data_IF_754253225150
#
_entry.id   IF_754253225150
#
_cell.length_a   1.000
_cell.length_b   1.000
_cell.length_c   1.000
_cell.angle_alpha   90.00
_cell.angle_beta   90.00
_cell.angle_gamma   90.00
#
_symmetry.space_group_name_H-M   'P 1'
#
loop_
_entity.id
_entity.type
_entity.pdbx_description
1 polymer ?
#
# COMPACT_ATOMS: atom_id res chain seq x y z
N UNK A 1 54.25 -33.94 -4.90
CA UNK A 1 54.25 -32.92 -5.77
C UNK A 1 52.95 -32.77 -4.82
N UNK A 2 52.62 -31.35 -4.18
CA UNK A 2 51.37 -31.13 -3.84
C UNK A 2 50.85 -29.66 -5.07
N UNK A 3 49.61 -30.15 -5.60
CA UNK A 3 49.11 -28.83 -5.94
C UNK A 3 48.71 -27.88 -5.55
N UNK A 4 48.87 -26.53 -5.06
CA UNK A 4 47.95 -25.72 -4.40
C UNK A 4 47.12 -25.17 -5.11
N UNK A 5 46.09 -25.35 -5.27
CA UNK A 5 44.85 -24.41 -5.87
C UNK A 5 44.41 -23.02 -5.40
N UNK A 6 45.65 -22.50 -5.84
CA UNK A 6 45.48 -20.79 -6.07
C UNK A 6 43.90 -20.50 -6.10
N UNK A 7 43.21 -20.39 -5.43
CA UNK A 7 41.77 -19.52 -5.25
C UNK A 7 41.79 -18.42 -6.02
N UNK A 8 41.78 -18.06 -7.24
CA UNK A 8 41.84 -16.36 -7.68
C UNK A 8 40.19 -15.65 -7.05
N UNK A 9 40.40 -14.88 -5.74
CA UNK A 9 39.57 -14.49 -5.87
C UNK A 9 39.53 -13.33 -6.65
N UNK A 10 38.44 -13.60 -7.58
CA UNK A 10 38.23 -11.78 -8.47
C UNK A 10 37.89 -10.64 -7.78
N UNK A 11 38.67 -9.80 -7.57
CA UNK A 11 38.31 -8.73 -7.09
C UNK A 11 37.08 -7.99 -7.66
N UNK A 12 36.07 -7.89 -6.85
CA UNK A 12 34.99 -7.73 -7.53
C UNK A 12 35.03 -5.64 -7.39
N UNK A 13 35.12 -5.18 -8.66
CA UNK A 13 35.25 -3.63 -8.71
C UNK A 13 34.41 -3.24 -7.58
N UNK A 14 34.26 -2.29 -6.89
CA UNK A 14 33.74 -1.46 -6.26
C UNK A 14 33.24 -0.64 -6.44
N UNK A 15 31.99 -0.34 -6.96
CA UNK A 15 30.56 0.59 -7.29
C UNK A 15 30.97 2.10 -6.39
N UNK A 16 31.45 3.24 -7.02
CA UNK A 16 31.20 4.06 -6.39
C UNK A 16 29.43 4.97 -6.65
N UNK A 17 29.37 5.62 -5.01
CA UNK A 17 28.03 6.04 -5.53
C UNK A 17 27.87 7.56 -4.41
N UNK A 18 27.67 8.35 -4.90
CA UNK A 18 27.52 9.66 -4.26
C UNK A 18 26.32 10.24 -3.79
N UNK A 19 25.50 9.88 -2.97
CA UNK A 19 24.16 9.71 -2.25
C UNK A 19 24.12 11.23 -1.38
N UNK A 20 23.42 12.16 -1.57
CA UNK A 20 23.43 13.37 -1.32
C UNK A 20 24.33 13.99 -0.53
N UNK A 21 25.36 13.85 -1.79
CA UNK A 21 26.60 14.64 -1.29
C UNK A 21 27.95 13.74 -0.74
N UNK A 22 27.30 12.82 0.08
CA UNK A 22 28.22 11.95 0.37
C UNK A 22 28.64 10.46 -0.31
N UNK A 23 30.08 10.77 -0.31
CA UNK A 23 30.95 9.23 -1.18
C UNK A 23 30.87 7.90 -0.75
N UNK A 24 30.20 7.43 -1.01
CA UNK A 24 29.59 5.84 -0.50
C UNK A 24 30.81 4.86 -1.88
N UNK A 25 31.90 3.92 -1.08
CA UNK A 25 32.31 2.81 -2.17
C UNK A 25 31.36 1.38 -2.09
N UNK A 26 30.53 0.97 -2.78
CA UNK A 26 30.05 -0.15 -2.29
C UNK A 26 30.66 -1.31 -2.69
N UNK A 27 30.63 -2.48 -2.08
CA UNK A 27 31.09 -3.85 -2.20
C UNK A 27 29.57 -4.42 -2.58
N UNK A 28 29.72 -5.00 -3.67
CA UNK A 28 28.52 -6.33 -3.90
C UNK A 28 28.98 -7.47 -3.04
N UNK A 29 28.18 -7.80 -1.93
CA UNK A 29 28.16 -9.06 -1.10
C UNK A 29 27.04 -10.36 -1.70
N UNK A 30 26.10 -10.14 -2.91
CA UNK A 30 25.32 -10.87 -3.37
C UNK A 30 24.43 -10.06 -4.34
N UNK A 31 24.49 -10.93 -5.16
CA UNK A 31 23.93 -11.23 -6.50
C UNK A 31 23.18 -12.08 -7.13
N UNK A 32 21.83 -12.20 -7.22
CA UNK A 32 21.43 -13.68 -8.15
C UNK A 32 20.09 -13.33 -8.46
N UNK A 33 19.39 -14.14 -9.62
CA UNK A 33 18.00 -13.90 -10.16
C UNK A 33 17.55 -14.58 -8.97
N UNK A 34 16.66 -14.52 -8.74
CA UNK A 34 15.59 -14.83 -7.58
C UNK A 34 14.36 -16.11 -7.85
N UNK A 35 13.99 -15.38 -9.46
CA UNK A 35 12.82 -16.03 -10.25
C UNK A 35 13.16 -15.75 -11.76
N UNK A 36 11.65 -15.48 -12.09
CA UNK A 36 11.15 -15.14 -13.79
C UNK A 36 11.48 -13.37 -13.76
N UNK A 37 12.39 -12.80 -14.22
CA UNK A 37 12.76 -11.24 -14.60
C UNK A 37 13.13 -10.60 -13.44
N UNK A 38 13.41 -11.40 -11.97
CA UNK A 38 13.65 -10.78 -10.77
C UNK A 38 15.17 -11.06 -10.41
N UNK A 39 15.86 -10.26 -10.35
CA UNK A 39 17.32 -10.03 -9.86
C UNK A 39 17.65 -9.34 -8.50
N UNK A 40 18.09 -9.85 -7.07
CA UNK A 40 18.19 -9.44 -6.04
C UNK A 40 19.74 -8.83 -5.94
N UNK A 41 20.19 -8.05 -5.50
CA UNK A 41 21.68 -7.36 -4.85
C UNK A 41 21.78 -7.14 -3.72
N UNK A 42 22.85 -7.03 -2.68
CA UNK A 42 22.91 -7.04 -1.71
C UNK A 42 24.05 -5.86 -1.29
N UNK A 43 24.61 -4.74 -1.10
CA UNK A 43 25.73 -4.09 -0.79
C UNK A 43 26.01 -3.86 0.14
N UNK A 44 27.12 -3.54 0.78
CA UNK A 44 27.99 -3.00 1.73
C UNK A 44 28.64 -1.73 1.22
N UNK A 45 27.89 -0.96 1.96
CA UNK A 45 28.96 1.13 1.18
C UNK A 45 29.09 1.37 2.21
N UNK A 46 30.41 2.12 1.91
CA UNK A 46 31.00 2.38 3.30
C UNK A 46 31.50 3.63 2.54
N UNK A 47 31.60 5.60 3.51
CA UNK A 47 31.92 6.53 3.37
C UNK A 47 33.31 6.55 3.90
N UNK A 48 33.62 7.67 3.28
CA UNK A 48 35.70 7.78 4.07
C UNK A 48 35.26 8.22 5.84
N UNK A 49 34.23 8.75 5.97
CA UNK A 49 34.13 9.09 7.48
C UNK A 49 33.57 7.93 8.58
N UNK A 50 33.57 6.32 7.66
CA UNK A 50 33.21 5.25 8.57
C UNK A 50 31.96 5.12 8.67
N UNK A 51 31.02 6.10 8.18
CA UNK A 51 30.01 5.30 7.99
C UNK A 51 29.65 4.51 7.09
N UNK A 52 28.75 3.30 7.39
CA UNK A 52 28.22 2.13 6.67
C UNK A 52 27.19 1.37 6.43
N UNK A 53 26.69 1.52 5.53
CA UNK A 53 25.04 0.57 5.32
C UNK A 53 24.78 -0.89 4.74
N UNK A 54 24.33 -1.25 5.02
CA UNK A 54 23.68 -2.48 4.44
C UNK A 54 22.65 -2.56 3.73
N UNK A 55 22.47 -2.62 2.08
CA UNK A 55 21.49 -2.45 1.06
C UNK A 55 20.87 -3.23 0.54
N UNK A 56 20.11 -3.86 0.52
CA UNK A 56 18.66 -4.79 -0.15
C UNK A 56 18.17 -4.68 -1.19
N UNK A 57 18.21 -4.86 -2.09
CA UNK A 57 17.43 -4.25 -3.48
C UNK A 57 16.79 -5.35 -4.58
N UNK A 58 15.95 -5.45 -4.93
CA UNK A 58 15.33 -6.44 -5.88
C UNK A 58 14.86 -5.43 -7.29
N UNK A 59 15.16 -5.52 -8.42
CA UNK A 59 14.32 -5.56 -9.38
C UNK A 59 13.55 -6.31 -10.29
N UNK A 60 12.64 -5.86 -10.62
CA UNK A 60 11.28 -7.04 -11.17
C UNK A 60 10.97 -6.14 -12.37
N UNK A 61 10.81 -7.29 -13.69
CA UNK A 61 10.66 -6.78 -14.67
C UNK A 61 9.40 -7.39 -15.09
N UNK A 62 8.25 -6.26 -15.10
CA UNK A 62 6.93 -6.12 -14.99
C UNK A 62 6.47 -7.00 -16.36
N UNK A 63 7.64 -6.70 -17.43
CA UNK A 63 7.31 -7.18 -18.70
C UNK A 63 7.51 -8.86 -18.71
N UNK A 64 7.71 -9.60 -17.78
CA UNK A 64 7.46 -10.90 -17.43
C UNK A 64 6.59 -11.52 -17.14
N UNK A 65 5.65 -12.56 -17.95
CA UNK A 65 4.40 -13.28 -18.18
C UNK A 65 4.33 -13.76 -16.76
N UNK A 66 5.53 -14.36 -16.01
CA UNK A 66 5.20 -15.17 -15.41
C UNK A 66 5.63 -14.62 -13.69
N UNK A 67 5.18 -13.08 -13.70
CA UNK A 67 5.56 -12.09 -12.67
C UNK A 67 3.98 -11.84 -12.29
N UNK A 68 3.73 -11.79 -11.08
CA UNK A 68 2.84 -10.81 -10.73
C UNK A 68 2.89 -10.33 -9.38
N UNK A 69 2.38 -9.25 -8.90
CA UNK A 69 2.15 -8.10 -7.51
C UNK A 69 0.94 -8.26 -6.84
N UNK A 70 1.37 -8.45 -5.77
CA UNK A 70 -0.40 -8.60 -4.87
C UNK A 70 0.23 -7.40 -3.61
N UNK A 71 -0.84 -6.48 -2.87
CA UNK A 71 -0.85 -6.40 -1.74
C UNK A 71 -1.37 -7.77 -0.99
N UNK A 72 -0.57 -7.78 0.00
CA UNK A 72 -1.45 -8.88 0.77
C UNK A 72 -1.80 -8.29 2.61
N UNK A 73 -2.44 -8.59 3.02
CA UNK A 73 -2.99 -8.48 4.42
C UNK A 73 -2.37 -9.10 5.29
N UNK A 74 -2.07 -8.69 6.95
CA UNK A 74 -1.85 -9.98 7.47
C UNK A 74 -2.75 -10.46 7.77
N UNK A 75 -2.75 -12.13 8.32
CA UNK A 75 -3.81 -13.07 8.17
C UNK A 75 -5.02 -12.84 7.39
N UNK A 76 -4.91 -12.23 6.12
CA UNK A 76 -5.86 -11.98 4.99
C UNK A 76 -6.96 -10.87 5.77
N UNK A 77 -6.89 -10.36 6.89
CA UNK A 77 -7.77 -9.85 7.73
C UNK A 77 -7.17 -8.33 7.84
N UNK A 78 -8.63 -7.54 7.52
CA UNK A 78 -8.52 -5.94 8.29
C UNK A 78 -7.52 -5.44 8.90
N UNK A 79 -7.84 -5.99 10.21
CA UNK A 79 -7.12 -5.77 11.54
C UNK A 79 -6.24 -7.21 11.48
N UNK A 80 -5.24 -7.46 11.14
CA UNK A 80 -3.89 -8.36 11.41
C UNK A 80 -2.73 -8.39 11.21
N UNK A 81 -1.86 -8.43 12.08
CA UNK A 81 -0.31 -8.40 11.57
C UNK A 81 0.59 -9.70 11.48
N UNK A 82 1.18 -9.69 10.60
CA UNK A 82 1.86 -10.50 9.96
C UNK A 82 3.34 -10.19 9.54
N UNK A 83 4.24 -11.18 9.69
CA UNK A 83 5.83 -10.62 9.15
C UNK A 83 5.89 -11.50 7.76
N UNK A 84 6.72 -10.63 6.90
CA UNK A 84 6.24 -10.55 5.51
C UNK A 84 6.75 -11.95 5.05
N UNK A 85 7.40 -12.74 5.66
CA UNK A 85 8.22 -14.01 5.75
C UNK A 85 6.75 -14.82 6.08
N UNK A 86 6.04 -14.46 6.78
CA UNK A 86 4.84 -15.82 7.32
C UNK A 86 3.85 -15.25 5.79
N UNK A 87 3.46 -14.19 5.53
CA UNK A 87 2.62 -13.96 4.67
C UNK A 87 3.19 -14.57 3.21
N UNK A 88 4.42 -14.59 2.97
CA UNK A 88 4.77 -15.19 1.91
C UNK A 88 4.90 -16.85 1.35
N UNK A 89 5.03 -17.19 3.33
CA UNK A 89 4.77 -19.07 3.10
C UNK A 89 3.36 -19.22 2.99
N UNK A 90 2.48 -18.85 3.84
CA UNK A 90 0.94 -18.62 3.85
C UNK A 90 0.47 -18.61 2.12
N UNK A 91 1.15 -17.39 1.70
CA UNK A 91 0.10 -17.51 0.44
C UNK A 91 1.16 -18.30 -0.84
N UNK A 92 2.25 -18.93 -0.67
CA UNK A 92 2.26 -19.54 -1.68
C UNK A 92 1.54 -21.00 -1.57
N UNK A 93 1.57 -21.08 -2.93
CA UNK A 93 1.49 -22.84 -3.42
C UNK A 93 1.49 -23.17 -5.06
N UNK A 94 1.30 -24.30 -5.33
CA UNK A 94 2.13 -24.91 -6.38
C UNK A 94 1.37 -23.58 -7.43
N UNK A 95 2.46 -23.56 -8.39
CA UNK A 95 1.65 -22.69 -9.44
C UNK A 95 2.13 -20.57 -8.89
N UNK A 96 2.09 -20.58 -7.89
CA UNK A 96 2.13 -19.14 -7.66
C UNK A 96 2.88 -19.17 -5.99
N UNK A 97 4.34 -19.10 -6.52
CA UNK A 97 5.22 -18.59 -5.36
C UNK A 97 5.53 -16.83 -4.90
N UNK A 98 5.26 -16.83 -3.87
CA UNK A 98 5.68 -15.52 -3.55
C UNK A 98 6.58 -15.61 -2.48
N UNK A 99 8.16 -14.92 -3.46
CA UNK A 99 9.09 -15.44 -3.03
C UNK A 99 10.18 -14.26 -2.85
N UNK A 100 9.65 -12.60 -3.25
CA UNK A 100 10.16 -11.68 -2.88
C UNK A 100 8.83 -10.68 -2.14
N UNK A 101 9.12 -10.20 -1.17
CA UNK A 101 8.31 -9.10 -0.35
C UNK A 101 8.83 -8.23 0.56
N UNK A 102 8.53 -6.86 0.58
CA UNK A 102 8.89 -6.02 1.39
C UNK A 102 7.72 -5.76 2.18
N UNK A 103 7.95 -4.97 3.50
CA UNK A 103 6.62 -4.13 4.49
C UNK A 103 6.22 -3.50 3.57
N UNK A 104 4.91 -3.12 3.97
CA UNK A 104 4.34 -1.66 3.23
C UNK A 104 3.49 -0.43 4.50
N UNK A 105 2.42 -0.21 4.16
CA UNK A 105 1.64 0.72 4.96
C UNK A 105 1.83 1.15 6.64
N UNK A 106 1.81 1.94 7.22
CA UNK A 106 1.98 2.29 8.88
C UNK A 106 0.24 1.59 8.93
N UNK A 107 0.21 1.15 10.56
CA UNK A 107 -1.51 0.63 10.84
C UNK A 107 -1.76 0.96 11.90
N UNK A 108 -2.43 0.95 12.40
CA UNK A 108 -3.00 0.83 13.76
C UNK A 108 -2.51 -0.01 14.85
N UNK A 109 -1.58 0.59 15.60
CA UNK A 109 -0.86 -0.23 16.75
C UNK A 109 -1.67 -0.22 18.03
N UNK A 110 -2.81 -0.09 18.28
CA UNK A 110 -3.38 0.02 19.37
C UNK A 110 -4.96 0.81 18.93
N UNK A 111 -5.53 0.15 19.66
CA UNK A 111 -7.01 0.67 19.74
C UNK A 111 -7.97 -0.78 19.63
N UNK A 112 -9.28 -0.68 20.07
CA UNK A 112 -10.46 -1.64 20.15
C UNK A 112 -11.93 -0.89 19.21
N UNK A 113 -12.62 -2.31 18.93
CA UNK A 113 -13.75 -1.70 18.14
C UNK A 113 -14.90 -1.78 19.61
N UNK A 114 -16.37 -0.81 19.27
CA UNK A 114 -17.59 -1.07 20.32
C UNK A 114 -17.32 -2.57 20.68
N UNK A 115 -17.34 -3.79 20.33
CA UNK A 115 -17.40 -4.35 20.18
C UNK A 115 -16.22 -5.72 21.07
N UNK A 116 -15.12 -4.78 21.20
CA UNK A 116 -13.98 -5.28 22.11
C UNK A 116 -13.13 -5.95 20.96
N UNK A 117 -13.11 -6.00 19.53
CA UNK A 117 -11.92 -6.43 18.69
C UNK A 117 -11.04 -5.55 18.30
N UNK A 118 -9.79 -6.44 18.47
CA UNK A 118 -8.32 -5.50 18.20
C UNK A 118 -8.59 -4.48 17.01
N UNK A 119 -8.16 -3.18 17.36
CA UNK A 119 -8.01 -2.50 15.46
C UNK A 119 -6.67 -2.58 15.19
N UNK A 120 -5.83 -3.44 15.88
CA UNK A 120 -3.87 -3.72 15.60
C UNK A 120 -4.12 -4.21 13.87
N UNK A 121 -3.57 -3.64 13.30
CA UNK A 121 -2.71 -3.89 11.65
C UNK A 121 -4.33 -3.07 10.72
N UNK A 122 -4.91 -2.79 11.15
CA UNK A 122 -5.57 -1.93 10.17
C UNK A 122 -4.75 -0.79 9.21
N UNK A 123 -4.93 -1.03 8.15
CA UNK A 123 -3.62 -0.16 7.43
C UNK A 123 -4.22 1.47 8.06
N UNK A 124 -3.50 2.35 7.71
CA UNK A 124 -4.18 3.85 8.08
C UNK A 124 -4.19 4.24 6.28
N UNK A 125 -3.45 4.15 5.43
CA UNK A 125 -4.20 4.62 3.88
C UNK A 125 -5.11 3.98 3.25
N UNK A 126 -5.37 3.69 1.85
CA UNK A 126 -5.93 3.30 0.89
C UNK A 126 -5.66 1.99 0.45
N UNK A 127 -6.40 1.04 0.44
CA UNK A 127 -5.81 -0.42 0.36
C UNK A 127 -6.52 -0.94 -0.75
N UNK A 128 -6.23 -1.47 -2.13
CA UNK A 128 -6.63 -2.49 -2.57
C UNK A 128 -5.79 -3.94 -3.29
N UNK A 129 -6.38 -4.81 -2.80
CA UNK A 129 -6.12 -6.27 -2.73
C UNK A 129 -6.81 -7.06 -4.01
N UNK A 130 -6.17 -7.75 -5.00
CA UNK A 130 -6.33 -8.26 -6.16
C UNK A 130 -7.96 -7.83 -6.70
N UNK A 131 -7.98 -6.33 -7.06
CA UNK A 131 -9.28 -5.58 -7.60
C UNK A 131 -9.86 -5.40 -6.02
N UNK A 132 -10.25 -6.06 -4.97
CA UNK A 132 -11.15 -5.74 -3.90
C UNK A 132 -10.33 -4.41 -3.17
N UNK A 133 -11.56 -3.70 -2.77
CA UNK A 133 -11.46 -2.46 -1.98
C UNK A 133 -11.66 -2.42 -0.62
N UNK A 134 -10.31 -2.70 -0.49
CA UNK A 134 -9.99 -2.71 1.28
C UNK A 134 -10.23 -1.59 2.07
N UNK A 135 -9.76 -0.23 1.49
CA UNK A 135 -9.99 0.72 2.31
C UNK A 135 -9.66 1.77 0.98
N UNK A 136 -10.51 2.71 1.24
CA UNK A 136 -10.23 4.33 0.31
C UNK A 136 -11.18 5.39 0.59
N UNK A 137 -10.19 6.43 1.14
CA UNK A 137 -10.48 7.94 1.64
C UNK A 137 -10.49 8.96 0.41
N UNK A 138 -11.32 9.47 0.18
CA UNK A 138 -11.76 10.71 -0.35
C UNK A 138 -10.66 12.22 0.15
N UNK A 139 -10.34 11.84 1.39
CA UNK A 139 -9.03 13.08 1.99
C UNK A 139 -8.28 12.04 2.57
N UNK A 140 -7.12 12.04 1.79
CA UNK A 140 -5.54 11.46 2.04
C UNK A 140 -4.71 11.91 1.29
N UNK A 141 -3.62 12.39 2.54
CA UNK A 141 -1.76 12.63 2.19
C UNK A 141 -1.28 11.74 1.77
N UNK A 142 -1.66 10.50 1.92
CA UNK A 142 -0.70 9.49 1.72
C UNK A 142 -0.63 8.98 -0.06
N UNK A 143 0.54 8.86 -0.06
CA UNK A 143 1.16 8.29 -1.32
C UNK A 143 0.77 6.96 -1.28
N UNK A 144 0.12 6.64 -2.74
CA UNK A 144 -0.22 5.06 -3.18
C UNK A 144 1.07 4.40 -3.99
N UNK A 145 1.68 3.44 -3.72
CA UNK A 145 1.96 2.87 -5.65
C UNK A 145 0.38 2.06 -5.57
N UNK A 146 0.51 2.21 -7.17
CA UNK A 146 -0.99 1.55 -7.78
C UNK A 146 -0.13 0.44 -9.02
N UNK A 147 -1.02 -0.43 -9.30
CA UNK A 147 -0.89 -1.48 -10.28
C UNK A 147 -2.01 -1.96 -11.16
N UNK A 148 -2.53 -1.96 -11.99
CA UNK A 148 -3.48 -2.24 -12.62
C UNK A 148 -3.42 -3.59 -12.99
N UNK A 149 -4.74 -4.29 -13.44
CA UNK A 149 -4.62 -5.96 -13.55
C UNK A 149 -3.58 -6.84 -15.01
N UNK A 150 -3.27 -5.61 -15.83
CA UNK A 150 -2.59 -6.01 -17.10
C UNK A 150 -1.02 -5.97 -16.02
N UNK A 151 -0.85 -5.49 -15.15
CA UNK A 151 0.55 -4.69 -14.83
C UNK A 151 1.73 -4.02 -15.59
N UNK A 152 0.66 -2.59 -16.31
CA UNK A 152 1.03 -1.93 -17.08
C UNK A 152 1.39 -0.81 -17.12
N UNK A 153 0.83 -0.20 -16.18
CA UNK A 153 0.99 1.14 -15.53
C UNK A 153 1.18 1.34 -14.10
N UNK A 154 2.33 0.71 -13.72
CA UNK A 154 2.34 1.07 -12.52
C UNK A 154 2.50 2.65 -11.91
N UNK A 155 2.04 3.16 -11.02
CA UNK A 155 1.98 4.93 -10.68
C UNK A 155 2.52 4.71 -9.24
N UNK A 156 3.13 6.06 -9.06
CA UNK A 156 3.21 6.29 -7.70
C UNK A 156 2.79 8.20 -7.27
N UNK A 157 1.98 8.03 -6.41
CA UNK A 157 1.43 9.26 -6.19
C UNK A 157 0.18 9.48 -5.62
N UNK A 158 -0.10 10.45 -4.56
CA UNK A 158 -1.13 10.65 -3.80
C UNK A 158 -2.74 10.77 -4.47
N UNK A 159 -3.74 9.93 -4.53
CA UNK A 159 -4.56 9.33 -4.78
C UNK A 159 -5.59 10.28 -4.69
N UNK A 160 -6.23 11.08 -5.63
CA UNK A 160 -7.65 11.68 -4.96
C UNK A 160 -9.04 10.83 -5.24
N UNK A 161 -9.93 10.51 -4.44
CA UNK A 161 -10.75 9.41 -4.57
C UNK A 161 -11.93 10.28 -4.60
N UNK A 162 -12.97 9.84 -5.66
CA UNK A 162 -14.31 10.82 -5.52
C UNK A 162 -15.55 9.57 -5.64
N UNK A 163 -16.75 9.65 -5.22
CA UNK A 163 -17.81 8.98 -5.34
C UNK A 163 -18.92 9.86 -5.07
N UNK A 164 -19.90 9.24 -5.78
CA UNK A 164 -21.00 9.82 -5.81
C UNK A 164 -22.21 8.36 -5.97
N UNK A 165 -23.14 8.55 -4.81
CA UNK A 165 -24.44 7.49 -4.96
C UNK A 165 -26.18 8.83 -4.80
N UNK A 166 -26.68 8.07 -5.78
CA UNK A 166 -27.94 8.80 -6.35
C UNK A 166 -28.86 7.49 -6.20
N UNK A 167 -30.08 8.30 -5.88
CA UNK A 167 -30.91 7.42 -5.48
C UNK A 167 -32.40 7.37 -6.47
N UNK A 168 -33.29 6.31 -6.61
CA UNK A 168 -33.93 6.17 -8.05
C UNK A 168 -35.16 7.43 -7.85
N UNK A 169 -34.81 8.46 -7.32
CA UNK A 169 -35.61 9.49 -7.30
C UNK A 169 -34.65 10.75 -7.49
N UNK A 170 -33.17 10.51 -7.96
CA UNK A 170 -32.53 11.59 -8.31
C UNK A 170 -31.53 12.25 -7.67
N UNK A 171 -31.66 12.22 -6.06
CA UNK A 171 -30.86 12.69 -5.00
C UNK A 171 -29.66 12.18 -5.29
N UNK A 172 -29.02 12.89 -5.16
CA UNK A 172 -27.80 12.34 -4.96
C UNK A 172 -27.01 12.67 -3.40
N UNK A 173 -25.75 12.00 -3.02
CA UNK A 173 -25.02 11.78 -1.64
C UNK A 173 -23.46 11.48 -2.77
N UNK A 174 -22.72 12.67 -2.10
CA UNK A 174 -20.77 12.34 -2.16
C UNK A 174 -20.69 11.02 -1.22
N UNK A 175 -19.81 10.19 -1.94
CA UNK A 175 -19.29 9.31 -1.27
C UNK A 175 -17.70 9.39 -0.44
N UNK A 176 -17.33 9.36 0.81
CA UNK A 176 -16.52 9.94 1.37
C UNK A 176 -14.98 8.99 1.43
N UNK A 177 -15.43 7.41 1.50
CA UNK A 177 -14.99 6.43 1.33
C UNK A 177 -14.95 5.21 1.78
N UNK A 178 -14.43 4.25 1.97
CA UNK A 178 -14.49 2.88 2.06
C UNK A 178 -13.91 2.22 3.02
N UNK A 179 -14.87 1.74 4.04
CA UNK A 179 -13.98 0.90 5.79
C UNK A 179 -13.41 2.13 6.17
N UNK A 180 -13.86 3.19 6.40
CA UNK A 180 -13.29 4.18 7.52
C UNK A 180 -13.42 3.86 8.88
N UNK A 181 -12.53 3.91 9.72
CA UNK A 181 -12.07 3.64 10.88
C UNK A 181 -12.95 4.97 11.57
N UNK A 182 -13.85 5.16 12.33
CA UNK A 182 -14.13 6.10 13.47
C UNK A 182 -14.91 7.58 12.51
N UNK A 183 -15.17 7.48 11.76
CA UNK A 183 -16.02 8.41 10.83
C UNK A 183 -16.35 9.24 11.72
N UNK A 184 -15.84 10.61 11.83
CA UNK A 184 -16.28 11.39 12.68
C UNK A 184 -16.79 12.80 12.36
N UNK A 185 -17.46 14.06 12.49
CA UNK A 185 -17.37 15.21 11.92
C UNK A 185 -18.01 15.48 10.64
N UNK A 186 -18.78 16.52 10.34
CA UNK A 186 -19.34 17.01 9.67
C UNK A 186 -20.51 15.99 8.18
N UNK A 187 -20.61 15.60 7.05
CA UNK A 187 -21.29 15.21 6.18
C UNK A 187 -20.79 13.96 5.96
N UNK A 188 -20.89 12.89 6.37
CA UNK A 188 -20.15 11.70 5.71
C UNK A 188 -20.94 10.29 4.95
N UNK A 189 -20.84 10.23 3.69
CA UNK A 189 -21.26 8.92 3.01
C UNK A 189 -20.16 8.15 3.55
N UNK A 190 -20.20 6.70 4.07
CA UNK A 190 -19.29 5.58 3.69
C UNK A 190 -19.97 4.33 3.58
N UNK A 191 -19.17 3.12 2.78
CA UNK A 191 -19.43 2.31 2.45
C UNK A 191 -18.68 1.31 3.08
N UNK A 192 -19.31 0.25 4.25
CA UNK A 192 -18.89 -0.93 4.79
C UNK A 192 -19.02 -2.13 3.73
N UNK A 193 -17.63 -2.81 3.75
CA UNK A 193 -17.81 -4.14 2.92
C UNK A 193 -17.42 -4.70 3.63
N UNK A 194 -17.47 -6.65 3.41
CA UNK A 194 -17.11 -7.71 3.69
C UNK A 194 -15.51 -8.14 4.50
N UNK A 195 -14.86 -6.74 3.70
CA UNK A 195 -13.24 -6.66 4.04
C UNK A 195 -12.85 -5.96 5.80
N UNK A 196 -14.31 -5.56 5.80
CA UNK A 196 -14.04 -4.23 7.50
C UNK A 196 -14.49 -5.45 8.68
N UNK A 197 -14.56 -5.02 9.78
CA UNK A 197 -15.10 -6.02 10.44
C UNK A 197 -16.72 -6.70 10.14
N UNK A 198 -16.99 -7.54 11.47
CA UNK A 198 -18.62 -8.00 10.77
C UNK A 198 -19.63 -7.28 11.25
N UNK A 199 -19.39 -5.95 11.31
CA UNK A 199 -20.42 -5.39 11.91
C UNK A 199 -19.52 -3.68 11.29
N UNK A 200 -20.04 -2.62 11.96
CA UNK A 200 -19.33 -1.04 11.36
C UNK A 200 -18.85 -0.26 12.34
N UNK A 201 -18.78 -0.71 13.41
CA UNK A 201 -18.15 -0.02 14.77
C UNK A 201 -18.24 1.60 14.59
N UNK A 202 -19.67 1.66 14.07
CA UNK A 202 -20.35 3.07 14.49
C UNK A 202 -21.26 3.40 15.74
N UNK A 203 -21.24 4.79 16.52
CA UNK A 203 -21.36 4.89 17.24
C UNK A 203 -23.47 4.98 16.86
N UNK A 204 -24.27 5.43 17.93
CA UNK A 204 -25.80 5.70 17.43
C UNK A 204 -26.08 7.31 16.86
N UNK A 205 -27.02 7.33 16.30
CA UNK A 205 -27.11 8.70 15.86
C UNK A 205 -27.29 8.64 14.21
N UNK A 206 -26.11 8.63 13.43
CA UNK A 206 -26.03 8.41 12.31
C UNK A 206 -27.37 7.15 11.72
N UNK A 207 -26.86 7.16 10.34
CA UNK A 207 -28.33 6.48 9.68
C UNK A 207 -27.46 5.25 9.14
N UNK A 208 -27.66 3.91 9.17
CA UNK A 208 -27.15 2.79 8.34
C UNK A 208 -28.31 2.01 8.08
N UNK A 209 -27.84 1.40 6.54
CA UNK A 209 -28.77 0.88 5.80
C UNK A 209 -27.93 -0.29 5.09
N UNK A 210 -28.60 -1.67 5.37
CA UNK A 210 -27.93 -2.75 4.91
C UNK A 210 -28.27 -2.97 3.57
N UNK A 211 -27.60 -3.21 2.34
CA UNK A 211 -27.48 -2.96 1.22
C UNK A 211 -26.53 -4.41 0.50
N UNK A 212 -26.57 -5.37 -0.76
CA UNK A 212 -26.43 -6.07 -1.61
C UNK A 212 -26.09 -5.36 -2.81
N UNK A 213 -24.99 -5.68 -3.60
CA UNK A 213 -24.85 -5.56 -5.32
C UNK A 213 -26.45 -6.07 -6.57
N UNK A 214 -26.69 -5.32 -6.86
CA UNK A 214 -27.74 -5.88 -7.85
C UNK A 214 -27.17 -6.78 -8.33
N UNK A 215 -28.05 -8.00 -9.31
CA UNK A 215 -27.87 -9.03 -9.91
C UNK A 215 -26.64 -8.39 -11.29
N UNK A 216 -25.20 -9.09 -11.36
CA UNK A 216 -24.40 -8.83 -11.83
C UNK A 216 -23.51 -7.74 -11.95
N UNK A 217 -23.74 -7.13 -10.95
CA UNK A 217 -22.67 -5.74 -10.63
C UNK A 217 -21.76 -6.59 -10.05
N UNK A 218 -20.32 -5.06 -9.79
CA UNK A 218 -18.75 -5.26 -9.30
C UNK A 218 -19.11 -4.01 -8.56
N UNK A 219 -18.09 -4.26 -7.27
CA UNK A 219 -18.02 -3.19 -6.54
C UNK A 219 -16.52 -2.84 -7.08
N UNK A 220 -16.33 -1.90 -8.14
CA UNK A 220 -15.07 -1.65 -8.37
C UNK A 220 -14.86 -0.17 -8.71
N UNK A 221 -13.79 0.40 -8.94
CA UNK A 221 -13.36 1.68 -9.67
C UNK A 221 -13.47 1.88 -10.89
N UNK A 222 -14.29 3.23 -11.41
CA UNK A 222 -14.57 3.84 -12.89
C UNK A 222 -15.81 3.31 -13.38
N UNK A 223 -16.50 2.45 -12.49
CA UNK A 223 -17.58 2.37 -13.25
C UNK A 223 -18.94 2.03 -12.50
N UNK A 224 -20.22 2.98 -12.61
CA UNK A 224 -20.98 2.99 -11.61
C UNK A 224 -21.79 1.25 -11.79
N UNK A 225 -21.86 0.99 -10.32
CA UNK A 225 -22.61 -0.06 -10.30
C UNK A 225 -24.03 0.12 -9.22
N UNK A 226 -24.91 -0.84 -9.31
CA UNK A 226 -26.01 -0.71 -8.07
C UNK A 226 -26.44 -1.53 -7.36
N UNK A 227 -26.68 -1.04 -6.24
CA UNK A 227 -27.10 -1.64 -4.55
C UNK A 227 -28.35 -1.59 -4.71
N UNK A 228 -29.04 -2.79 -3.72
CA UNK A 228 -30.67 -2.76 -3.73
C UNK A 228 -30.52 -2.64 -1.89
N UNK A 229 -31.04 -1.91 -1.25
CA UNK A 229 -31.68 -2.20 0.38
C UNK A 229 -31.80 -3.37 0.61
N UNK A 230 -31.60 -3.82 1.43
CA UNK A 230 -32.12 -5.24 1.77
C UNK A 230 -32.90 -4.85 3.38
N UNK A 231 -32.76 -4.00 4.10
CA UNK A 231 -33.55 -3.74 4.99
C UNK A 231 -33.96 -2.50 5.40
N UNK A 232 -34.74 -1.97 6.12
CA UNK A 232 -34.72 -0.49 5.89
C UNK A 232 -33.71 0.30 7.40
N UNK A 233 -33.71 1.38 6.97
CA UNK A 233 -32.24 2.64 7.71
C UNK A 233 -32.83 2.47 9.31
N UNK A 234 -31.53 2.26 9.93
CA UNK A 234 -31.24 2.69 11.61
C UNK A 234 -30.82 2.97 11.76
N UNK A 235 -30.63 3.55 13.33
CA UNK A 235 -29.60 4.74 13.70
C UNK A 235 -29.37 4.31 15.31
N UNK A 236 -29.50 3.27 14.71
CA UNK A 236 -28.76 2.45 15.96
C UNK A 236 -27.46 2.60 16.17
N UNK A 237 -26.26 2.28 15.26
CA UNK A 237 -25.40 2.10 15.23
C UNK A 237 -24.76 0.83 15.05
N UNK A 238 -23.44 0.56 15.08
CA UNK A 238 -22.74 -0.14 14.76
C UNK A 238 -23.56 -2.10 14.08
N UNK A 239 -24.33 -1.95 13.05
CA UNK A 239 -24.70 -2.65 12.30
C UNK A 239 -24.01 -3.67 11.90
N UNK A 240 -24.45 -4.85 11.95
CA UNK A 240 -23.75 -5.84 11.26
C UNK A 240 -23.54 -5.58 9.74
N UNK A 241 -22.71 -6.04 9.54
CA UNK A 241 -22.20 -5.94 7.77
C UNK A 241 -22.67 -7.86 7.37
N UNK A 242 -23.24 -7.68 6.24
CA UNK A 242 -23.73 -8.95 5.18
C UNK A 242 -22.86 -9.37 4.86
N UNK A 243 -22.36 -10.95 5.20
CA UNK A 243 -21.21 -11.72 4.92
C UNK A 243 -21.16 -11.51 3.11
N UNK A 244 -22.38 -11.26 2.47
CA UNK A 244 -21.69 -10.79 0.64
C UNK A 244 -22.47 -9.47 0.09
N UNK A 245 -22.71 -8.70 1.32
CA UNK A 245 -23.07 -7.36 1.04
C UNK A 245 -22.73 -6.08 2.24
N UNK A 246 -23.12 -4.99 2.19
CA UNK A 246 -22.23 -3.85 2.70
C UNK A 246 -23.73 -3.19 3.31
N UNK A 247 -23.00 -2.09 3.96
CA UNK A 247 -23.38 -1.49 4.88
C UNK A 247 -23.23 0.52 4.53
N UNK A 248 -24.32 1.21 4.01
CA UNK A 248 -24.06 2.16 3.89
C UNK A 248 -24.37 3.36 4.83
N UNK A 249 -23.94 3.81 5.34
CA UNK A 249 -23.53 5.13 6.60
C UNK A 249 -23.58 6.45 6.31
N UNK A 250 -24.34 6.98 6.53
CA UNK A 250 -24.65 8.24 6.77
C UNK A 250 -24.35 9.09 7.92
N UNK A 251 -23.74 10.17 8.06
CA UNK A 251 -23.47 11.03 9.14
C UNK A 251 -23.98 12.80 8.85
N UNK A 252 -24.70 12.62 9.43
CA UNK A 252 -24.72 14.64 9.47
C UNK A 252 -25.67 14.51 8.06
N UNK A 253 -25.64 15.66 7.15
CA UNK A 253 -26.51 16.00 5.91
C UNK A 253 -26.51 14.21 5.38
N UNK A 254 -25.70 13.84 5.17
CA UNK A 254 -25.62 12.32 4.56
C UNK A 254 -26.58 11.31 5.32
N UNK A 255 -26.96 11.58 6.17
CA UNK A 255 -27.86 11.02 7.05
C UNK A 255 -29.36 11.02 6.54
N UNK A 256 -29.53 12.02 6.10
CA UNK A 256 -31.02 12.47 5.61
C UNK A 256 -31.32 11.36 3.71
N UNK A 257 -29.67 11.80 3.14
CA UNK A 257 -29.72 10.36 2.07
C UNK A 257 -30.32 9.04 2.27
N UNK A 258 -29.52 8.40 3.33
CA UNK A 258 -29.66 7.19 4.46
C UNK A 258 -31.13 6.67 4.01
N UNK A 259 -31.67 7.41 5.35
CA UNK A 259 -33.11 7.70 5.45
C UNK A 259 -34.23 8.13 4.31
N UNK A 260 -33.81 8.11 3.57
CA UNK A 260 -34.77 8.01 2.65
C UNK A 260 -34.89 7.00 1.94
N UNK A 261 -34.33 5.88 2.22
CA UNK A 261 -34.23 4.67 1.32
C UNK A 261 -35.21 4.21 2.14
N UNK A 262 -35.61 2.91 1.78
CA UNK A 262 -36.30 1.31 2.02
C UNK A 262 -35.99 0.70 1.76
N UNK A 263 -35.95 -0.59 2.35
CA UNK A 263 -35.85 -1.89 1.81
C UNK A 263 -36.79 -2.32 0.40
N UNK A 264 -35.74 -2.71 -0.44
CA UNK A 264 -36.00 -3.04 -1.95
C UNK A 264 -35.40 -1.92 -3.21
N UNK A 265 -34.97 -0.54 -2.27
CA UNK A 265 -34.93 0.66 -2.77
C UNK A 265 -33.28 0.35 -3.62
N UNK A 266 -33.51 0.96 -4.20
CA UNK A 266 -31.86 0.69 -5.65
C UNK A 266 -31.09 2.17 -5.18
N UNK A 267 -30.15 2.35 -5.40
CA UNK A 267 -28.91 3.14 -5.44
C UNK A 267 -27.93 3.13 -6.54
N UNK A 268 -27.66 4.05 -7.42
CA UNK A 268 -26.42 3.58 -8.00
C UNK A 268 -24.91 4.34 -7.66
N UNK A 269 -23.97 3.57 -7.49
CA UNK A 269 -22.82 4.36 -6.92
C UNK A 269 -21.68 4.50 -7.98
N UNK A 270 -21.28 5.52 -7.92
CA UNK A 270 -19.82 5.89 -8.66
C UNK A 270 -18.57 6.07 -7.84
N UNK A 271 -17.91 5.11 -8.45
CA UNK A 271 -16.53 5.27 -7.12
C UNK A 271 -15.44 5.84 -8.11
N UNK A 272 -14.09 7.03 -8.19
CA UNK A 272 -13.05 7.07 -8.97
C UNK A 272 -11.96 7.15 -8.27
N UNK A 273 -10.58 7.17 -8.75
CA UNK A 273 -9.36 6.99 -8.50
C UNK A 273 -8.51 7.85 -9.13
N UNK A 274 -8.21 9.14 -8.69
CA UNK A 274 -7.32 9.94 -9.62
C UNK A 274 -5.94 9.85 -9.12
N UNK A 275 -4.86 9.70 -9.94
CA UNK A 275 -3.26 10.20 -9.37
C UNK A 275 -2.50 11.27 -10.41
N UNK A 276 -2.68 12.41 -10.18
CA UNK A 276 -2.29 13.51 -10.91
C UNK A 276 -3.15 13.83 -12.39
N UNK A 277 -4.05 13.74 -12.04
CA UNK A 277 -5.37 13.75 -13.02
C UNK A 277 -5.86 12.82 -13.60
N UNK A 278 -4.99 11.84 -14.23
CA UNK A 278 -5.38 10.85 -14.55
C UNK A 278 -6.40 9.69 -13.62
N UNK A 279 -7.00 8.89 -14.69
CA UNK A 279 -7.79 7.96 -13.81
C UNK A 279 -7.22 6.41 -13.65
N UNK A 280 -7.32 5.97 -12.66
CA UNK A 280 -6.59 5.05 -12.28
C UNK A 280 -7.59 3.65 -11.62
N UNK A 281 -6.99 2.48 -12.23
CA UNK A 281 -7.64 1.58 -12.02
C UNK A 281 -7.09 0.36 -11.17
N UNK A 282 -6.99 0.76 -9.51
CA UNK A 282 -6.19 -0.23 -8.98
C UNK A 282 -6.65 -1.56 -8.93
N UNK A 283 -5.87 -2.13 -9.42
CA UNK A 283 -5.95 -4.30 -9.24
C UNK A 283 -4.79 -4.28 -7.56
N UNK A 284 -3.51 -3.77 -7.25
CA UNK A 284 -2.67 -3.91 -6.32
C UNK A 284 -2.74 -2.14 -6.08
N UNK A 285 -2.93 -2.04 -4.88
CA UNK A 285 -2.97 -0.52 -3.94
C UNK A 285 -2.17 -0.84 -2.83
N UNK A 286 -1.01 -0.39 -2.52
CA UNK A 286 -0.54 -0.04 -1.13
C UNK A 286 0.01 1.17 -0.68
N UNK A 287 -0.81 1.95 0.08
CA UNK A 287 -0.10 3.08 0.94
C UNK A 287 1.29 3.16 1.32
N UNK A 288 1.72 4.43 1.69
CA UNK A 288 2.49 4.82 2.78
C UNK A 288 2.51 6.29 2.38
N UNK A 289 3.89 6.83 3.03
CA UNK A 289 4.06 8.16 3.09
C UNK A 289 5.70 8.07 3.54
N UNK A 290 6.63 9.29 2.99
CA UNK A 290 6.07 10.00 1.91
C UNK A 290 6.57 9.88 0.40
N UNK A 291 5.47 10.42 -0.61
CA UNK A 291 6.41 10.28 -2.01
C UNK A 291 7.84 11.01 -1.62
N UNK A 292 8.66 9.90 -2.07
CA UNK A 292 10.45 10.59 -1.70
C UNK A 292 11.13 10.76 -3.09
N UNK A 293 10.40 10.06 -4.48
CA UNK A 293 11.39 10.93 -5.78
C UNK A 293 10.35 10.65 -6.64
N UNK A 294 10.26 12.14 -7.39
CA UNK A 294 9.44 12.34 -8.47
C UNK A 294 9.47 12.72 -9.38
N UNK A 295 9.61 12.02 -10.76
CA UNK A 295 10.29 12.32 -12.11
C UNK A 295 11.46 12.51 -11.92
N UNK A 296 12.37 11.61 -11.01
CA UNK A 296 13.82 11.32 -11.23
C UNK A 296 14.21 12.43 -10.23
N UNK A 297 13.38 13.49 -9.34
CA UNK A 297 13.86 14.43 -8.61
C UNK A 297 13.36 13.68 -7.03
N UNK A 298 14.46 13.58 -6.50
CA UNK A 298 14.36 13.68 -4.54
C UNK A 298 13.68 14.58 -4.14
N UNK A 299 12.72 14.38 -2.86
CA UNK A 299 11.83 15.65 -2.68
C UNK A 299 12.39 15.51 -1.65
N UNK A 300 12.46 16.79 -1.64
CA UNK A 300 13.25 17.14 -0.58
C UNK A 300 12.51 18.73 0.29
N UNK A 301 11.84 18.35 0.95
CA UNK A 301 10.39 19.14 1.68
C UNK A 301 11.02 19.12 3.21
N UNK A 302 11.07 20.55 3.67
CA UNK A 302 11.57 21.14 5.09
C UNK A 302 11.15 19.66 6.21
N UNK A 303 9.69 20.02 5.69
CA UNK A 303 9.17 18.51 6.31
C UNK A 303 9.68 17.26 6.67
N UNK A 304 9.99 16.60 5.48
CA UNK A 304 11.28 16.06 5.28
C UNK A 304 12.27 15.50 5.99
N UNK A 305 12.68 16.47 5.99
CA UNK A 305 14.43 16.98 6.79
C UNK A 305 13.97 16.91 7.98
N UNK A 306 12.79 17.14 8.62
CA UNK A 306 12.89 17.29 9.86
C UNK A 306 12.27 16.23 10.89
N UNK A 307 10.98 15.18 10.02
CA UNK A 307 10.63 13.93 10.69
C UNK A 307 10.88 13.23 10.11
N UNK A 308 11.92 12.85 9.43
CA UNK A 308 12.44 11.79 8.79
C UNK A 308 14.09 11.84 8.44
N UNK A 309 14.57 12.87 9.05
CA UNK A 309 16.07 13.60 9.42
C UNK A 309 16.94 12.61 10.20
N UNK A 310 16.49 11.69 10.43
CA UNK A 310 17.50 10.76 11.47
C UNK A 310 17.61 9.55 10.42
N UNK A 311 18.84 8.98 10.76
CA UNK A 311 19.27 7.43 10.01
C UNK A 311 18.41 6.85 10.67
N UNK A 312 17.68 5.69 9.96
CA UNK A 312 17.26 4.38 10.44
C UNK A 312 17.18 3.42 9.73
N UNK A 313 16.53 2.14 9.95
CA UNK A 313 16.03 1.16 8.95
C UNK A 313 14.83 2.03 7.57
N UNK A 314 14.76 1.84 6.83
CA UNK A 314 14.50 2.54 5.35
C UNK A 314 14.19 0.97 4.55
N UNK A 315 12.86 1.13 3.83
CA UNK A 315 12.40 0.49 2.70
C UNK A 315 11.53 2.25 2.10
N UNK A 316 11.28 0.97 0.62
CA UNK A 316 10.97 2.05 0.09
C UNK A 316 10.64 1.27 -1.39
N UNK A 317 9.43 0.93 -2.49
CA UNK A 317 9.09 0.78 -3.44
C UNK A 317 9.11 1.90 -3.99
N UNK A 318 9.81 1.57 -5.81
CA UNK A 318 10.21 2.44 -6.72
C UNK A 318 9.92 1.87 -8.16
N UNK A 319 9.32 2.95 -9.37
CA UNK A 319 9.07 2.48 -10.56
C UNK A 319 10.37 3.64 -11.24
N UNK A 320 10.88 2.19 -12.38
CA UNK A 320 12.14 2.38 -13.18
C UNK A 320 11.48 2.00 -14.68
N UNK A 321 12.76 2.08 -15.82
CA UNK A 321 12.53 1.70 -16.73
C UNK A 321 10.85 2.07 -17.92
N UNK A 322 10.89 3.15 -17.33
CA UNK A 322 9.40 3.97 -17.95
C UNK A 322 8.15 3.00 -17.78
N UNK A 323 8.34 2.27 -16.56
CA UNK A 323 7.44 1.58 -15.85
C UNK A 323 7.53 0.01 -16.28
N UNK A 324 8.28 -0.03 -16.58
CA UNK A 324 8.51 -1.41 -16.81
C UNK A 324 9.17 -2.44 -16.13
N UNK A 325 9.73 -1.54 -14.57
CA UNK A 325 10.61 -2.41 -13.58
C UNK A 325 10.17 -1.96 -12.45
N UNK A 326 9.70 -2.52 -11.27
CA UNK A 326 9.72 -2.43 -9.95
C UNK A 326 11.09 -2.19 -9.37
N UNK A 327 11.12 -1.46 -8.22
CA UNK A 327 12.24 -1.76 -7.61
C UNK A 327 11.57 -1.90 -6.08
N UNK A 328 12.03 -3.01 -5.07
CA UNK A 328 11.63 -2.86 -4.01
C UNK A 328 13.42 -2.99 -3.14
N UNK A 329 13.77 -1.78 -2.35
CA UNK A 329 14.92 -1.65 -1.75
C UNK A 329 14.85 -0.65 -0.40
N UNK A 330 15.68 -1.85 0.70
CA UNK A 330 15.63 -2.15 2.30
C UNK A 330 17.12 -1.16 2.66
N UNK A 331 17.01 -0.69 3.37
CA UNK A 331 18.46 -0.21 4.24
C UNK A 331 18.67 -0.66 5.71
N UNK A 332 19.09 -1.80 5.67
CA UNK A 332 19.31 -1.76 7.61
C UNK A 332 19.65 -0.97 8.29
N UNK A 333 19.22 -0.53 9.96
CA UNK A 333 19.88 0.03 10.38
C UNK A 333 19.94 -0.02 12.03
N UNK A 334 20.05 1.14 12.54
CA UNK A 334 20.22 1.19 13.86
C UNK A 334 21.07 -0.08 14.77
N UNK A 335 21.86 -0.03 13.97
CA UNK A 335 22.86 -1.63 14.42
C UNK A 335 24.41 -0.81 14.62
N UNK A 336 25.49 -1.40 14.88
CA UNK A 336 26.71 -1.03 15.01
C UNK A 336 27.16 -1.23 13.69
N UNK A 337 26.62 -2.02 12.61
CA UNK A 337 27.41 -2.60 11.25
C UNK A 337 26.53 -1.67 10.49
N UNK A 338 25.28 -1.04 10.46
CA UNK A 338 24.34 -0.36 9.42
C UNK A 338 23.69 0.48 10.20
N UNK A 339 24.39 1.80 10.09
CA UNK A 339 23.76 3.33 10.24
C UNK A 339 22.26 3.93 9.89
N UNK A 340 22.19 2.94 8.77
CA UNK A 340 20.56 3.27 8.37
C UNK A 340 20.47 4.61 7.45
N UNK A 341 19.48 5.13 6.96
CA UNK A 341 19.46 6.22 6.23
C UNK A 341 18.22 6.92 6.36
N UNK A 342 18.46 8.20 6.11
CA UNK A 342 17.42 9.00 5.48
C UNK A 342 16.36 8.79 4.83
N UNK A 343 15.31 9.35 4.65
CA UNK A 343 13.93 9.28 3.73
C UNK A 343 14.66 9.41 2.12
N UNK A 344 15.48 10.63 1.97
CA UNK A 344 16.29 11.70 0.90
C UNK A 344 17.21 10.56 0.45
N UNK A 345 17.74 10.21 1.22
CA UNK A 345 19.27 9.36 1.04
C UNK A 345 18.43 7.99 0.26
N UNK A 346 17.59 7.02 0.84
CA UNK A 346 17.02 6.11 0.44
C UNK A 346 16.39 6.62 -1.26
N UNK A 347 15.93 7.68 -1.22
CA UNK A 347 14.96 8.28 -2.70
C UNK A 347 16.61 8.92 -3.59
N UNK A 348 17.50 9.21 -3.16
CA UNK A 348 18.70 9.36 -4.06
C UNK A 348 19.25 8.19 -4.64
N UNK A 349 19.93 6.97 -3.44
CA UNK A 349 20.14 5.94 -3.89
C UNK A 349 19.18 4.70 -5.17
N UNK A 350 17.78 5.00 -4.77
CA UNK A 350 16.90 4.70 -5.84
C UNK A 350 17.04 5.17 -7.31
N UNK A 351 17.37 6.63 -7.06
CA UNK A 351 17.57 7.30 -8.69
C UNK A 351 18.79 6.87 -9.25
N UNK A 352 20.22 6.94 -8.75
CA UNK A 352 21.12 6.39 -8.82
C UNK A 352 21.31 5.21 -9.89
N UNK A 353 19.79 3.98 -8.96
CA UNK A 353 19.84 2.84 -9.75
C UNK A 353 19.25 2.83 -10.37
N UNK A 354 18.10 3.68 -10.97
CA UNK A 354 17.47 4.27 -12.63
C UNK A 354 16.18 4.21 -12.16
N UNK A 355 15.95 4.71 -11.07
CA UNK A 355 14.35 4.84 -10.44
C UNK A 355 13.92 6.39 -10.75
N UNK A 356 12.57 5.98 -11.84
CA UNK A 356 12.30 7.31 -11.83
C UNK A 356 11.17 8.58 -10.65
N UNK A 357 10.61 7.34 -10.04
CA UNK A 357 9.28 7.66 -8.68
C UNK A 357 9.46 6.48 -7.25
N UNK A 358 9.55 7.38 -6.44
CA UNK A 358 9.31 5.97 -5.27
C UNK A 358 8.36 6.65 -3.63
N UNK A 359 7.75 5.73 -3.13
CA UNK A 359 7.18 5.76 -1.97
C UNK A 359 7.86 5.14 -0.78
N UNK A 360 8.31 5.90 0.41
CA UNK A 360 8.47 5.16 1.17
C UNK A 360 7.85 4.30 2.33
N UNK A 361 8.16 3.32 2.23
CA UNK A 361 7.52 2.17 3.18
C UNK A 361 7.31 3.01 4.23
N UNK A 362 6.16 2.12 5.81
CA UNK A 362 6.59 2.52 6.83
C UNK A 362 8.30 1.77 7.51
N UNK A 363 8.90 2.88 8.22
CA UNK A 363 10.49 2.78 8.36
C UNK A 363 10.94 2.15 9.91
N UNK A 364 11.85 2.15 10.32
CA UNK A 364 12.31 1.68 11.55
C UNK A 364 11.91 0.59 11.57
N UNK A 365 11.29 0.02 12.62
CA UNK A 365 11.35 -1.46 12.90
C UNK A 365 10.82 -2.42 11.83
N UNK A 366 9.69 -1.68 11.29
CA UNK A 366 8.59 -2.25 10.70
C UNK A 366 9.68 -2.73 9.13
N UNK A 367 10.92 -2.07 8.64
CA UNK A 367 11.21 -1.87 7.31
C UNK A 367 11.89 -3.76 7.43
N UNK A 368 11.52 -4.56 6.25
CA UNK A 368 12.01 -5.49 6.14
C UNK A 368 12.12 -5.95 4.71
N UNK A 369 13.15 -6.73 4.29
CA UNK A 369 13.21 -7.86 2.83
C UNK A 369 13.31 -8.72 3.19
N UNK A 370 12.61 -9.47 2.54
CA UNK A 370 12.35 -11.04 2.32
C UNK A 370 12.87 -11.10 1.07
N UNK A 371 13.48 -12.58 0.75
CA UNK A 371 13.42 -13.01 -0.07
C UNK A 371 13.54 -14.34 0.12
N UNK A 372 13.24 -15.42 -1.12
CA UNK A 372 13.34 -16.97 -0.98
C UNK A 372 13.46 -17.55 -2.31
N UNK A 373 14.85 -18.22 -2.10
CA UNK A 373 15.10 -19.16 -3.75
C UNK A 373 14.44 -20.57 -4.44
#
# INVERSE_FOLDING_TARGET
MALGCVAAMAAHASIQYNVRGTEYQADTLFHAMLGPGTSQTSLLMRSAEGRQMYVYYAKIDLTNPYISFSTVMGQDSFAGTETVRSMSERKSRPGARYFLGVNGDFYYTSGTTRRGDSRVGIPIGPCVVDGEIYKANTNTDFTQFVLDANKQNPIIGCTKFSGLATNASGKTCGVDGVNLVNPSGGNRLIIYNKHFFPYTDTPAGAAEIAMKLADGESFVFGKPFKMVATAAPSTAGDMDIPADGFVVYGLGASADFVKSLKEGDEITVEFHAHIDGKEVFPHTMMSSWPNSLHNGEVTDTEYLLEEFGSNQPVTAVAIADEGKTIMFLTIDGRSPISSGARTTEIADLLRLLGATDAVNMDSGGSSTFYSSS
#
